data_IF_790346011912
#
_entry.id   IF_790346011912
#
_cell.length_a   1.000
_cell.length_b   1.000
_cell.length_c   1.000
_cell.angle_alpha   90.00
_cell.angle_beta   90.00
_cell.angle_gamma   90.00
#
_symmetry.space_group_name_H-M   'P 1'
#
loop_
_entity.id
_entity.type
_entity.pdbx_description
1 polymer ?
#
# COMPACT_ATOMS: atom_id res chain seq x y z
N UNK A 1 -28.18 -6.28 -6.76
CA UNK A 1 -27.31 -6.16 -6.60
C UNK A 1 -27.28 -5.81 -6.22
N UNK A 2 -26.37 -5.42 -6.35
CA UNK A 2 -25.83 -4.97 -6.30
C UNK A 2 -25.27 -4.07 -5.87
N UNK A 3 -25.89 -3.92 -6.29
CA UNK A 3 -25.54 -3.45 -5.65
C UNK A 3 -24.92 -2.63 -4.61
N UNK A 4 -24.70 -2.29 -4.19
CA UNK A 4 -24.16 -2.25 -3.13
C UNK A 4 -23.21 -2.32 -2.49
N UNK A 5 -22.84 -3.34 -2.68
CA UNK A 5 -21.58 -3.76 -2.41
C UNK A 5 -20.22 -2.74 -3.28
N UNK A 6 -20.85 -2.55 -4.02
CA UNK A 6 -19.41 -1.48 -4.95
C UNK A 6 -19.12 -0.19 -3.77
N UNK A 7 -20.34 0.01 -2.72
CA UNK A 7 -19.78 1.29 -2.15
C UNK A 7 -18.49 0.39 -1.18
N UNK A 8 -19.01 -0.77 -0.21
CA UNK A 8 -18.00 -1.35 0.20
C UNK A 8 -16.51 -1.18 -0.10
N UNK A 9 -16.84 -1.63 -1.33
CA UNK A 9 -14.95 -1.96 -1.63
C UNK A 9 -14.63 -0.69 -2.34
N UNK A 10 -15.49 0.68 -2.36
CA UNK A 10 -14.56 1.45 -2.44
C UNK A 10 -14.13 2.13 -0.97
N UNK A 11 -14.84 1.70 -0.17
CA UNK A 11 -14.74 2.37 1.24
C UNK A 11 -13.00 1.83 1.71
N UNK A 12 -13.02 0.73 1.18
CA UNK A 12 -11.79 -0.26 1.31
C UNK A 12 -10.34 0.63 0.98
N UNK A 13 -10.44 1.67 -0.43
CA UNK A 13 -9.69 1.69 -1.37
C UNK A 13 -8.45 0.56 -2.05
N UNK A 14 -7.93 0.84 -2.69
CA UNK A 14 -7.17 0.24 -3.51
C UNK A 14 -5.87 0.69 -4.42
N UNK A 15 -4.96 0.18 -4.61
CA UNK A 15 -3.89 0.46 -5.93
C UNK A 15 -4.43 0.59 -6.99
N UNK A 16 -3.57 1.15 -7.96
CA UNK A 16 -4.14 1.31 -9.04
C UNK A 16 -2.42 1.32 -10.26
N UNK A 17 -2.43 0.52 -10.95
CA UNK A 17 -0.75 1.37 -11.62
C UNK A 17 -1.38 2.63 -12.23
N UNK A 18 -0.71 3.52 -12.51
CA UNK A 18 -0.56 4.94 -13.05
C UNK A 18 0.97 4.70 -14.27
N UNK A 19 0.95 5.79 -14.87
CA UNK A 19 1.99 6.19 -15.35
C UNK A 19 2.03 4.56 -16.69
N UNK A 20 1.28 4.44 -17.18
CA UNK A 20 1.70 2.85 -18.11
C UNK A 20 2.22 1.96 -17.56
N UNK A 21 2.18 1.66 -15.54
CA UNK A 21 2.18 0.73 -15.71
C UNK A 21 4.08 0.73 -14.43
N UNK A 22 4.04 2.08 -14.46
CA UNK A 22 5.39 2.72 -14.18
C UNK A 22 5.32 3.09 -12.50
N UNK A 23 4.69 3.07 -11.73
CA UNK A 23 4.02 3.63 -10.88
C UNK A 23 2.58 3.21 -10.23
N UNK A 24 2.48 3.11 -8.99
CA UNK A 24 1.56 2.49 -8.09
C UNK A 24 0.66 3.52 -7.34
N UNK A 25 -0.12 3.89 -7.04
CA UNK A 25 -1.15 4.96 -6.12
C UNK A 25 -1.58 4.46 -5.65
N UNK A 26 -2.13 4.37 -4.46
CA UNK A 26 -2.96 4.37 -3.21
C UNK A 26 -3.70 5.16 -3.33
N UNK A 27 -5.16 5.13 -2.93
CA UNK A 27 -6.04 5.88 -3.05
C UNK A 27 -7.43 4.97 -1.84
N UNK A 28 -8.11 5.85 -0.39
CA UNK A 28 -8.80 5.45 0.14
C UNK A 28 -8.14 4.66 1.18
N UNK A 29 -9.32 4.10 2.19
CA UNK A 29 -8.70 3.31 3.68
C UNK A 29 -8.06 2.22 3.71
N UNK A 30 -6.72 2.04 4.39
CA UNK A 30 -5.74 1.07 4.70
C UNK A 30 -5.95 0.51 6.29
N UNK A 31 -6.39 0.41 6.54
CA UNK A 31 -7.16 -0.36 7.97
C UNK A 31 -7.40 -1.72 8.22
N UNK A 32 -6.86 -2.32 9.35
CA UNK A 32 -7.51 -3.66 9.47
C UNK A 32 -8.55 -4.63 8.73
N UNK A 33 -9.61 -3.84 8.52
CA UNK A 33 -11.16 -4.34 7.54
C UNK A 33 -10.75 -4.25 6.35
N UNK A 34 -10.16 -3.56 5.59
CA UNK A 34 -9.13 -3.34 3.90
C UNK A 34 -8.46 -4.08 3.83
N UNK A 35 -7.40 -4.02 4.35
CA UNK A 35 -5.71 -4.31 4.33
C UNK A 35 -5.44 -5.63 3.49
N UNK A 36 -6.41 -6.86 3.82
CA UNK A 36 -6.53 -7.93 3.34
C UNK A 36 -6.90 -7.90 1.80
N UNK A 37 -7.76 -7.16 1.76
CA UNK A 37 -8.39 -6.89 0.11
C UNK A 37 -7.71 -5.50 -0.85
N UNK A 38 -7.10 -5.05 -0.33
CA UNK A 38 -5.98 -4.31 -1.14
C UNK A 38 -4.70 -4.81 -1.28
N UNK A 39 -4.34 -6.04 -0.37
CA UNK A 39 -3.45 -6.54 -0.22
C UNK A 39 -3.43 -7.56 -1.56
N UNK A 40 -4.31 -8.07 -1.34
CA UNK A 40 -4.90 -9.31 -2.52
C UNK A 40 -4.80 -8.52 -3.80
N UNK A 41 -5.60 -7.87 -4.22
CA UNK A 41 -5.43 -6.71 -5.11
C UNK A 41 -4.60 -6.38 -5.90
N UNK A 42 -3.64 -5.88 -4.97
CA UNK A 42 -1.90 -5.87 -5.14
C UNK A 42 -1.18 -6.84 -5.96
N UNK A 43 -1.40 -7.92 -4.77
CA UNK A 43 -0.56 -9.17 -5.68
C UNK A 43 -1.17 -9.57 -6.92
N UNK A 44 -2.21 -8.87 -7.20
CA UNK A 44 -2.53 -9.80 -8.73
C UNK A 44 -2.09 -8.37 -9.43
N UNK A 45 -1.45 -7.71 -9.19
CA UNK A 45 -0.66 -6.54 -10.74
C UNK A 45 0.23 -6.94 -10.12
N UNK A 46 1.18 -7.06 -11.57
CA UNK A 46 3.20 -6.38 -11.54
C UNK A 46 3.40 -5.17 -10.84
N UNK A 47 4.86 -5.67 -10.47
CA UNK A 47 5.05 -4.55 -9.31
C UNK A 47 5.52 -3.33 -10.77
N UNK A 48 5.67 -2.03 -9.82
CA UNK A 48 5.63 -1.07 -10.64
C UNK A 48 7.23 -0.91 -11.24
N UNK A 49 7.23 -0.34 -13.15
CA UNK A 49 8.63 -0.48 -13.34
C UNK A 49 9.18 0.31 -12.92
N UNK A 50 8.86 1.34 -12.64
CA UNK A 50 9.93 2.56 -11.57
C UNK A 50 9.98 2.07 -9.88
N UNK A 51 9.08 1.11 -9.66
CA UNK A 51 9.29 0.98 -8.14
C UNK A 51 8.70 1.50 -7.29
N UNK A 52 8.10 2.70 -7.75
CA UNK A 52 7.49 3.74 -7.09
C UNK A 52 5.63 3.22 -6.39
N UNK A 53 6.07 3.62 -5.54
CA UNK A 53 4.04 2.71 -4.70
C UNK A 53 4.05 4.41 -3.99
N UNK A 54 2.74 5.24 -4.55
CA UNK A 54 2.16 6.32 -3.98
C UNK A 54 1.75 6.25 -2.68
N UNK A 55 1.42 6.68 -1.94
CA UNK A 55 0.26 6.59 -0.37
C UNK A 55 -0.47 8.11 -0.30
N UNK A 56 -0.17 8.85 -1.50
CA UNK A 56 -0.42 10.51 -1.40
C UNK A 56 -2.33 10.60 -0.91
N UNK A 57 -2.96 9.44 -1.59
CA UNK A 57 -3.72 9.80 -1.63
C UNK A 57 -4.77 8.45 0.10
N UNK A 58 -3.81 7.75 0.57
CA UNK A 58 -4.22 7.46 2.06
C UNK A 58 -5.24 8.61 3.21
N UNK A 59 -6.57 7.68 2.71
CA UNK A 59 -7.36 8.56 3.77
C UNK A 59 -7.51 8.33 5.11
N UNK A 60 -7.43 6.97 5.15
CA UNK A 60 -7.25 6.39 7.10
C UNK A 60 -6.49 5.12 6.41
N UNK A 61 -5.74 5.10 8.22
CA UNK A 61 -4.51 3.85 8.28
C UNK A 61 -4.96 3.79 9.82
N UNK A 62 -4.13 2.10 9.55
CA UNK A 62 -4.07 1.54 11.16
C UNK A 62 -2.48 1.15 11.03
N UNK A 63 -2.15 0.22 12.06
CA UNK A 63 -1.33 -0.55 12.15
C UNK A 63 -1.05 -1.37 10.85
N UNK A 64 -2.75 -1.98 10.24
CA UNK A 64 -2.64 -2.64 9.72
C UNK A 64 -2.25 -2.46 8.06
N UNK A 65 -1.96 -1.41 7.83
CA UNK A 65 -1.26 -0.59 6.79
C UNK A 65 0.17 -0.58 6.62
N UNK A 66 0.75 -0.42 7.79
CA UNK A 66 2.21 -1.14 8.34
C UNK A 66 2.91 -2.41 7.68
N UNK A 67 1.44 -3.26 7.68
CA UNK A 67 2.06 -4.64 7.55
C UNK A 67 1.48 -4.79 5.81
N UNK A 68 1.11 -4.14 5.50
CA UNK A 68 1.23 -4.01 3.64
C UNK A 68 1.90 -3.52 3.28
N UNK A 69 2.48 -2.51 4.23
CA UNK A 69 3.68 -1.71 3.42
C UNK A 69 4.82 -3.08 3.57
N UNK A 70 5.18 -2.91 4.70
CA UNK A 70 6.11 -4.11 4.60
C UNK A 70 6.02 -5.51 3.37
N UNK A 71 5.01 -6.17 3.52
CA UNK A 71 4.39 -6.98 2.67
C UNK A 71 5.15 -6.65 1.04
N UNK A 72 4.77 -5.42 0.41
CA UNK A 72 4.98 -4.43 -0.62
C UNK A 72 6.61 -4.72 -0.93
N UNK A 73 7.40 -4.46 0.47
CA UNK A 73 8.80 -4.41 0.04
C UNK A 73 9.02 -5.76 0.26
N UNK A 74 8.77 -6.49 1.09
CA UNK A 74 9.46 -7.87 0.94
C UNK A 74 9.32 -8.41 -0.61
N UNK A 75 8.02 -8.11 -1.02
CA UNK A 75 7.32 -8.77 -2.30
C UNK A 75 8.84 -8.23 -3.44
N UNK A 76 9.33 -7.01 -3.55
CA UNK A 76 10.05 -6.30 -4.06
C UNK A 76 11.21 -6.92 -4.23
N UNK A 77 11.84 -7.51 -2.80
CA UNK A 77 13.00 -7.64 -2.34
C UNK A 77 13.12 -9.36 -3.03
N UNK A 78 12.01 -9.80 -2.96
CA UNK A 78 11.70 -11.40 -3.56
C UNK A 78 11.73 -11.00 -5.38
N UNK A 79 11.42 -10.14 -5.57
CA UNK A 79 11.47 -10.28 -7.19
C UNK A 79 12.71 -9.54 -7.87
N UNK A 80 13.57 -9.11 -6.90
CA UNK A 80 14.57 -8.26 -7.37
C UNK A 80 13.98 -6.78 -7.54
N UNK A 81 13.10 -6.14 -6.64
CA UNK A 81 13.02 -4.79 -7.39
C UNK A 81 13.32 -4.01 -5.93
N UNK A 82 14.05 -3.24 -5.64
CA UNK A 82 13.75 -2.22 -4.82
C UNK A 82 12.37 -1.25 -4.78
N UNK A 83 11.34 -1.14 -3.72
CA UNK A 83 10.34 -0.46 -3.70
C UNK A 83 10.71 0.95 -3.34
N UNK A 84 10.47 1.61 -3.88
CA UNK A 84 9.75 3.49 -2.74
C UNK A 84 8.99 3.29 -2.66
N UNK A 85 8.24 3.64 -0.97
CA UNK A 85 6.96 4.20 -0.74
C UNK A 85 6.90 5.48 -0.59
N UNK A 86 6.05 5.90 -0.76
CA UNK A 86 6.20 7.83 -1.33
C UNK A 86 4.96 8.09 -0.43
N UNK A 87 5.02 9.50 0.00
CA UNK A 87 3.56 10.10 -0.01
C UNK A 87 2.96 9.39 1.69
N UNK A 88 4.10 8.07 2.27
CA UNK A 88 3.24 7.99 3.85
C UNK A 88 3.22 8.98 4.62
N UNK A 89 1.63 8.61 5.48
CA UNK A 89 1.92 9.95 6.24
C UNK A 89 2.64 10.11 7.51
N UNK A 90 2.84 11.24 7.60
CA UNK A 90 3.87 11.11 9.10
C UNK A 90 3.18 10.53 10.53
N UNK A 91 1.68 10.17 10.80
CA UNK A 91 1.57 9.16 11.64
C UNK A 91 1.93 7.75 11.41
N UNK A 92 1.75 7.58 10.27
CA UNK A 92 2.08 5.85 10.08
C UNK A 92 3.65 5.85 10.25
N UNK A 93 4.57 7.11 9.36
CA UNK A 93 5.97 7.06 10.05
C UNK A 93 6.01 7.13 11.48
N UNK A 94 5.05 7.77 12.47
CA UNK A 94 5.31 7.17 13.55
C UNK A 94 5.32 5.92 14.27
N UNK A 95 4.15 5.28 13.85
CA UNK A 95 4.25 4.46 14.26
C UNK A 95 5.04 2.96 13.79
N UNK A 96 5.81 3.60 12.83
CA UNK A 96 6.52 2.83 12.30
C UNK A 96 7.90 3.02 13.25
N UNK A 97 8.24 4.10 13.84
CA UNK A 97 9.07 4.25 15.04
C UNK A 97 8.54 3.26 15.85
N UNK A 98 7.87 3.61 16.77
CA UNK A 98 6.86 2.73 17.94
C UNK A 98 6.99 1.25 17.70
N UNK A 99 7.09 0.38 16.79
CA UNK A 99 6.66 -0.95 16.25
C UNK A 99 8.64 -0.94 15.89
N UNK A 100 9.54 -0.29 15.77
CA UNK A 100 10.40 -0.53 15.26
C UNK A 100 10.91 -1.38 13.93
N UNK A 101 10.00 -0.70 12.88
CA UNK A 101 10.04 -1.40 11.67
C UNK A 101 10.40 0.06 10.78
N UNK A 102 10.99 0.81 11.16
CA UNK A 102 10.92 2.12 10.13
C UNK A 102 11.98 1.03 8.89
N UNK A 103 13.25 0.68 9.42
CA UNK A 103 14.25 0.81 8.76
C UNK A 103 13.37 -0.54 7.65
N UNK A 104 12.10 -1.18 8.01
CA UNK A 104 12.08 -1.74 6.68
C UNK A 104 11.38 -1.39 5.44
N UNK A 105 10.59 0.09 6.03
CA UNK A 105 10.13 0.71 5.21
C UNK A 105 10.86 1.82 4.47
N UNK A 106 11.85 2.03 5.27
CA UNK A 106 12.83 3.19 4.77
C UNK A 106 13.79 2.35 3.33
N UNK A 107 14.51 1.33 3.86
CA UNK A 107 15.34 0.40 3.51
C UNK A 107 14.69 0.41 1.74
N UNK A 108 15.42 1.35 0.74
CA UNK A 108 15.40 0.75 -0.52
C UNK A 108 16.45 0.37 -1.37
#
# INVERSE_FOLDING_TARGET
MTSFCPTTADAGGRFAAVDDGARWSFAGSLTMDSAAAALEGAQAMPLPTSGVVDFAGLAQADSAALAVMIELKRRGEVEGRALSLTGVPATLASLAVVYGVETLLHAA
#
